data_IF_252753725930
#
_entry.id   IF_252753725930
#
_cell.length_a   1.000
_cell.length_b   1.000
_cell.length_c   1.000
_cell.angle_alpha   90.00
_cell.angle_beta   90.00
_cell.angle_gamma   90.00
#
_symmetry.space_group_name_H-M   'P 1'
#
loop_
_entity.id
_entity.type
_entity.pdbx_description
1 polymer ?
#
# COMPACT_ATOMS: atom_id res chain seq x y z
N UNK A 1 3.07 -10.78 -40.47
CA UNK A 1 4.41 -11.25 -39.30
C UNK A 1 4.60 -9.81 -39.35
N UNK A 2 4.68 -9.04 -38.11
CA UNK A 2 5.68 -7.99 -38.00
C UNK A 2 7.03 -8.36 -38.08
N UNK A 3 7.65 -7.24 -38.71
CA UNK A 3 9.55 -7.15 -38.85
C UNK A 3 10.28 -7.11 -37.49
N UNK A 4 11.12 -7.46 -37.47
CA UNK A 4 12.13 -7.11 -36.16
C UNK A 4 11.97 -5.35 -35.66
N UNK A 5 12.05 -4.45 -36.97
CA UNK A 5 12.11 -3.27 -36.10
C UNK A 5 10.75 -2.94 -35.73
N UNK A 6 9.94 -3.40 -36.63
CA UNK A 6 8.24 -3.17 -35.97
C UNK A 6 8.33 -3.50 -34.10
N UNK A 7 8.54 -4.73 -33.94
CA UNK A 7 8.70 -5.42 -32.90
C UNK A 7 9.51 -4.45 -31.80
N UNK A 8 10.64 -4.62 -32.04
CA UNK A 8 11.27 -3.06 -31.47
C UNK A 8 10.74 -1.67 -31.05
N UNK A 9 9.99 -1.28 -32.10
CA UNK A 9 9.37 -0.30 -32.12
C UNK A 9 8.18 -0.35 -31.29
N UNK A 10 7.73 -1.10 -31.07
CA UNK A 10 6.22 -1.89 -30.37
C UNK A 10 6.49 -1.82 -28.89
N UNK A 11 8.00 -2.82 -28.77
CA UNK A 11 8.62 -2.63 -27.46
C UNK A 11 8.88 -1.74 -26.69
N UNK A 12 9.27 -0.99 -27.13
CA UNK A 12 10.08 0.25 -26.87
C UNK A 12 8.80 1.90 -26.44
N UNK A 13 7.55 1.57 -27.44
CA UNK A 13 5.83 1.87 -27.26
C UNK A 13 5.95 1.44 -25.58
N UNK A 14 5.73 -0.14 -25.71
CA UNK A 14 5.50 -0.72 -24.34
C UNK A 14 6.26 -0.12 -23.13
N UNK A 15 7.43 0.19 -23.09
CA UNK A 15 8.59 0.10 -22.15
C UNK A 15 8.26 1.90 -22.10
N UNK A 16 8.21 2.59 -23.16
CA UNK A 16 7.92 3.75 -22.96
C UNK A 16 6.57 4.43 -22.44
N UNK A 17 5.74 3.10 -22.71
CA UNK A 17 4.13 3.35 -22.19
C UNK A 17 4.37 2.94 -20.82
N UNK A 18 5.49 1.92 -20.27
CA UNK A 18 5.28 1.51 -18.66
C UNK A 18 6.44 2.37 -17.83
N UNK A 19 7.39 3.09 -18.90
CA UNK A 19 8.33 4.04 -17.92
C UNK A 19 7.70 5.55 -18.11
N UNK A 20 6.60 5.80 -19.18
CA UNK A 20 5.98 7.34 -19.56
C UNK A 20 5.01 7.67 -18.78
N UNK A 21 4.10 6.37 -17.56
CA UNK A 21 3.32 6.69 -17.25
C UNK A 21 3.64 7.08 -15.63
N UNK A 22 4.26 7.74 -15.45
CA UNK A 22 4.68 8.59 -14.53
C UNK A 22 3.91 9.84 -15.39
N UNK A 23 2.84 9.74 -15.41
CA UNK A 23 1.84 11.00 -15.62
C UNK A 23 1.62 11.81 -14.39
N UNK A 24 2.23 12.90 -14.85
CA UNK A 24 2.29 13.78 -13.21
C UNK A 24 0.92 13.88 -12.35
N UNK A 25 0.62 13.56 -11.78
CA UNK A 25 -0.27 13.83 -10.61
C UNK A 25 -0.89 14.94 -10.67
N UNK A 26 -2.27 15.51 -10.80
CA UNK A 26 -2.91 16.50 -10.93
C UNK A 26 -2.76 17.40 -9.45
N UNK A 27 -2.70 16.69 -8.38
CA UNK A 27 -2.48 17.15 -7.30
C UNK A 27 -1.11 17.01 -6.43
N UNK A 28 0.26 16.58 -7.11
CA UNK A 28 1.19 16.99 -7.08
C UNK A 28 1.87 15.79 -5.84
N UNK A 29 1.45 14.69 -6.10
CA UNK A 29 1.92 13.39 -5.70
C UNK A 29 2.93 12.44 -6.78
N UNK A 30 3.86 12.10 -5.86
CA UNK A 30 5.00 11.84 -6.06
C UNK A 30 5.36 10.28 -5.82
N UNK A 31 5.84 8.79 -6.22
CA UNK A 31 6.07 7.85 -5.60
C UNK A 31 7.56 8.32 -5.25
N UNK A 32 7.51 7.74 -3.85
CA UNK A 32 8.45 7.81 -2.64
C UNK A 32 7.69 8.68 -1.59
N UNK A 33 6.73 9.51 -1.94
CA UNK A 33 6.42 10.10 -0.88
C UNK A 33 5.13 9.46 0.05
N UNK A 34 5.80 9.38 1.45
CA UNK A 34 5.04 9.25 2.30
C UNK A 34 3.26 9.95 2.98
N UNK A 35 2.87 9.07 3.07
CA UNK A 35 1.09 10.23 3.34
C UNK A 35 0.96 9.51 4.84
N UNK A 36 -0.03 10.19 5.65
CA UNK A 36 -0.64 9.70 7.02
C UNK A 36 -1.88 9.37 6.30
N UNK A 37 -2.49 8.27 6.48
CA UNK A 37 -4.22 7.91 6.11
C UNK A 37 -4.40 7.61 7.33
N UNK A 38 -5.50 7.63 8.35
CA UNK A 38 -6.00 7.30 9.51
C UNK A 38 -5.44 6.62 10.87
N UNK A 39 -3.91 7.70 10.66
CA UNK A 39 -2.28 7.31 11.58
C UNK A 39 -1.34 6.44 11.51
N UNK A 40 -1.50 5.63 10.23
CA UNK A 40 -0.64 4.81 9.72
C UNK A 40 -0.41 5.48 8.53
N UNK A 41 1.26 5.15 8.29
CA UNK A 41 2.09 5.79 7.54
C UNK A 41 1.61 4.88 6.18
N UNK A 42 1.75 5.26 5.13
CA UNK A 42 1.86 4.76 3.81
C UNK A 42 3.08 5.50 2.79
N UNK A 43 3.41 4.54 1.68
CA UNK A 43 4.51 5.56 0.88
C UNK A 43 3.54 5.46 -0.59
N UNK A 44 3.42 6.56 -1.13
CA UNK A 44 3.60 6.05 -2.72
C UNK A 44 4.86 5.75 -3.50
N UNK A 45 3.52 4.47 -4.16
CA UNK A 45 4.36 3.41 -5.08
C UNK A 45 4.46 3.84 -6.81
N UNK A 46 2.92 4.44 -6.63
CA UNK A 46 2.53 4.75 -8.31
C UNK A 46 1.96 5.67 -8.26
N UNK A 47 1.91 6.87 -9.19
CA UNK A 47 0.70 7.55 -9.29
C UNK A 47 -0.22 7.23 -10.97
N UNK A 48 -1.10 8.15 -10.81
CA UNK A 48 -1.54 8.76 -12.58
C UNK A 48 -2.38 9.82 -12.22
N UNK A 49 -2.87 9.96 -13.21
CA UNK A 49 -3.58 11.88 -13.31
C UNK A 49 -4.39 12.10 -12.22
N UNK A 50 -5.50 10.99 -11.76
CA UNK A 50 -6.80 10.73 -10.75
C UNK A 50 -6.85 10.44 -9.57
N UNK A 51 -5.27 9.23 -9.46
CA UNK A 51 -5.27 8.35 -8.48
C UNK A 51 -3.60 8.06 -7.80
N UNK A 52 -3.57 7.30 -6.81
CA UNK A 52 -2.15 7.01 -6.60
C UNK A 52 -2.33 5.76 -5.93
N UNK A 53 -1.54 4.66 -6.01
CA UNK A 53 -1.38 3.40 -5.24
C UNK A 53 -0.11 3.76 -4.32
N UNK A 54 -0.46 3.40 -3.09
CA UNK A 54 0.32 3.49 -1.83
C UNK A 54 0.28 2.39 -1.32
N UNK A 55 1.54 1.68 -0.44
CA UNK A 55 1.64 0.80 0.32
C UNK A 55 1.66 1.36 1.45
N UNK A 56 1.90 0.28 3.28
CA UNK A 56 1.71 0.47 4.41
C UNK A 56 3.43 0.83 4.43
N UNK A 57 4.27 1.88 5.12
CA UNK A 57 5.71 2.37 5.07
C UNK A 57 6.02 1.08 6.00
N UNK A 58 5.16 0.62 6.77
CA UNK A 58 5.54 -0.76 7.54
C UNK A 58 4.48 -1.44 7.52
N UNK A 59 4.62 -2.71 8.20
CA UNK A 59 4.21 -3.97 9.01
C UNK A 59 3.13 -3.39 9.68
N UNK A 60 1.78 -3.72 9.40
CA UNK A 60 0.72 -3.26 10.42
C UNK A 60 0.60 -4.13 11.66
N UNK A 61 1.34 -5.17 11.71
CA UNK A 61 1.08 -6.31 12.78
C UNK A 61 1.45 -7.64 11.59
N UNK A 62 1.79 -9.01 12.05
CA UNK A 62 1.89 -10.34 11.98
C UNK A 62 0.90 -10.95 12.13
N UNK A 63 0.52 -12.16 11.17
CA UNK A 63 -1.02 -12.86 10.72
C UNK A 63 -0.50 -13.80 9.65
N UNK A 64 -1.20 -14.44 9.61
CA UNK A 64 -1.34 -15.50 9.06
C UNK A 64 -2.41 -15.22 7.47
N UNK A 65 -1.91 -15.87 6.62
CA UNK A 65 -2.57 -15.24 5.48
C UNK A 65 -4.06 -15.56 5.44
N UNK A 66 -3.87 -17.21 5.45
CA UNK A 66 -5.27 -17.47 6.29
C UNK A 66 -5.13 -19.59 6.80
N UNK A 67 -5.79 -19.05 7.80
CA UNK A 67 -5.97 -19.91 9.08
C UNK A 67 -6.03 -21.72 9.08
N UNK A 68 -6.85 -21.41 7.40
CA UNK A 68 -7.34 -22.90 6.97
C UNK A 68 -6.69 -23.34 6.19
N UNK A 69 -4.65 -22.86 5.64
CA UNK A 69 -3.84 -22.84 5.06
C UNK A 69 -4.52 -23.19 3.48
N UNK A 70 -5.58 -21.94 3.18
CA UNK A 70 -5.75 -21.74 1.98
C UNK A 70 -4.67 -20.29 1.13
N UNK A 71 -4.30 -20.72 -0.04
CA UNK A 71 -3.26 -19.73 -0.72
C UNK A 71 -4.26 -18.66 -1.66
N UNK A 72 -5.22 -18.92 -1.81
CA UNK A 72 -6.21 -18.10 -2.75
C UNK A 72 -6.66 -16.58 -1.55
N UNK A 73 -6.21 -16.43 -1.88
CA UNK A 73 -6.40 -14.69 -1.92
C UNK A 73 -7.80 -14.27 -1.64
N UNK A 74 -8.19 -14.59 -2.40
CA UNK A 74 -10.03 -14.00 -2.31
C UNK A 74 -10.64 -14.81 -1.53
N UNK A 75 -10.16 -16.01 -1.09
CA UNK A 75 -10.91 -17.07 -0.23
C UNK A 75 -10.18 -16.48 1.70
N UNK A 76 -9.26 -15.90 1.46
CA UNK A 76 -8.44 -15.58 2.54
C UNK A 76 -9.14 -14.55 3.52
N UNK A 77 -8.58 -15.87 4.86
CA UNK A 77 -8.52 -14.23 6.06
C UNK A 77 -8.01 -12.88 6.00
N UNK A 78 -7.04 -13.32 5.64
CA UNK A 78 -5.98 -11.41 5.19
C UNK A 78 -7.27 -10.98 4.64
N UNK A 79 -7.69 -11.18 3.14
CA UNK A 79 -8.64 -10.09 2.57
C UNK A 79 -9.89 -10.19 3.38
N UNK A 80 -10.24 -10.53 4.16
CA UNK A 80 -11.42 -10.27 4.72
C UNK A 80 -11.38 -9.10 5.66
N UNK A 81 -10.60 -9.69 6.49
CA UNK A 81 -9.61 -8.19 7.57
C UNK A 81 -9.42 -6.91 7.13
N UNK A 82 -8.18 -7.15 6.22
CA UNK A 82 -8.13 -5.81 5.03
C UNK A 82 -9.46 -4.95 4.47
N UNK A 83 -10.53 -5.85 4.31
CA UNK A 83 -11.38 -4.99 3.77
C UNK A 83 -12.95 -4.93 4.84
N UNK A 84 -13.07 -5.79 5.45
CA UNK A 84 -13.67 -5.34 6.91
C UNK A 84 -12.80 -4.66 8.12
N UNK A 85 -12.08 -5.17 9.21
CA UNK A 85 -11.89 -4.54 10.19
C UNK A 85 -10.44 -3.28 9.69
N UNK A 86 -9.69 -3.65 8.98
CA UNK A 86 -8.83 -2.93 8.76
C UNK A 86 -9.20 -1.40 8.31
N UNK A 87 -10.14 -1.72 7.16
CA UNK A 87 -10.91 -0.46 6.16
C UNK A 87 -11.29 0.44 6.99
N UNK A 88 -12.24 -0.27 7.87
CA UNK A 88 -13.66 0.14 8.49
C UNK A 88 -12.72 1.06 9.79
N UNK A 89 -11.39 0.63 10.17
CA UNK A 89 -10.67 1.65 11.50
C UNK A 89 -9.77 2.49 10.50
N UNK A 90 -9.53 2.50 9.48
CA UNK A 90 -9.25 3.82 8.25
C UNK A 90 -10.07 4.56 7.89
N UNK A 91 -11.39 4.60 7.79
CA UNK A 91 -12.62 5.13 8.08
C UNK A 91 -12.86 6.11 8.94
N UNK A 92 -12.91 4.83 10.34
CA UNK A 92 -13.18 5.48 11.60
C UNK A 92 -12.45 6.32 12.31
N UNK A 93 -10.71 6.32 12.48
CA UNK A 93 -10.01 7.37 11.88
C UNK A 93 -10.07 8.85 11.32
N UNK A 94 -11.03 9.18 10.32
CA UNK A 94 -11.92 9.85 9.28
C UNK A 94 -11.23 9.92 8.55
N UNK A 95 -10.78 8.76 7.79
CA UNK A 95 -10.45 9.02 6.01
C UNK A 95 -11.60 8.46 5.41
N UNK A 96 -11.86 9.54 4.48
CA UNK A 96 -13.42 9.22 3.41
C UNK A 96 -13.56 8.01 2.97
N UNK A 97 -14.72 7.01 3.34
CA UNK A 97 -14.56 5.77 2.50
C UNK A 97 -14.49 6.08 0.90
N UNK A 98 -14.81 6.95 0.06
CA UNK A 98 -15.03 6.96 -1.07
C UNK A 98 -13.45 7.56 -1.84
N UNK A 99 -12.67 7.90 -0.63
CA UNK A 99 -11.24 8.25 -1.25
C UNK A 99 -10.61 6.87 -1.42
N UNK A 100 -10.76 5.50 -1.45
CA UNK A 100 -10.73 4.09 -1.35
C UNK A 100 -11.05 3.62 -2.97
N UNK A 101 -10.37 3.96 -3.79
CA UNK A 101 -10.67 3.10 -5.02
C UNK A 101 -10.97 1.57 -4.80
N UNK A 102 -11.79 0.85 -5.65
CA UNK A 102 -11.76 -0.52 -5.92
C UNK A 102 -10.46 -0.50 -6.90
N UNK A 103 -9.50 -1.68 -6.71
CA UNK A 103 -8.80 -1.78 -7.97
C UNK A 103 -9.14 -3.93 -8.03
N UNK A 104 -8.40 -4.05 -9.33
CA UNK A 104 -8.29 -5.99 -9.45
C UNK A 104 -7.07 -5.76 -9.35
N UNK A 105 -7.31 -6.95 -8.33
CA UNK A 105 -5.67 -8.03 -8.07
C UNK A 105 -5.60 -9.12 -9.09
N UNK A 106 -4.50 -9.07 -9.70
CA UNK A 106 -3.95 -10.65 -10.78
C UNK A 106 -3.79 -11.61 -9.71
N UNK A 107 -4.27 -12.58 -9.18
CA UNK A 107 -4.53 -13.57 -8.60
C UNK A 107 -3.60 -15.19 -9.68
N UNK A 108 -2.82 -15.10 -10.69
CA UNK A 108 -2.15 -15.60 -11.43
C UNK A 108 -1.46 -16.38 -10.17
N UNK A 109 -0.63 -17.24 -10.24
CA UNK A 109 -0.05 -18.19 -9.34
C UNK A 109 1.66 -17.77 -9.93
N UNK A 110 2.69 -17.79 -9.03
CA UNK A 110 3.85 -17.69 -9.04
C UNK A 110 4.36 -19.20 -10.32
N UNK A 111 3.65 -19.95 -10.62
CA UNK A 111 4.16 -21.07 -11.29
C UNK A 111 3.36 -20.89 -12.80
N UNK A 112 2.41 -19.76 -12.74
CA UNK A 112 1.62 -19.02 -13.83
C UNK A 112 0.20 -19.30 -14.05
N UNK A 113 -0.12 -20.22 -13.31
CA UNK A 113 -1.49 -20.84 -13.31
C UNK A 113 -2.85 -19.97 -13.10
N UNK A 114 -3.87 -20.19 -13.51
CA UNK A 114 -4.24 -18.99 -13.56
C UNK A 114 -5.74 -19.87 -12.77
N UNK A 115 -5.81 -20.35 -12.06
CA UNK A 115 -7.21 -21.37 -11.36
C UNK A 115 -7.80 -20.11 -10.68
N UNK A 116 -7.17 -18.77 -9.26
CA UNK A 116 -7.97 -18.39 -8.79
C UNK A 116 -8.56 -17.10 -9.66
N UNK A 117 -7.89 -16.39 -10.99
CA UNK A 117 -8.19 -15.52 -11.68
C UNK A 117 -8.09 -14.23 -11.20
N UNK A 118 -8.99 -13.62 -10.67
CA UNK A 118 -8.75 -12.44 -9.85
C UNK A 118 -9.96 -11.79 -8.98
N UNK A 119 -9.60 -10.89 -8.11
CA UNK A 119 -10.02 -10.73 -6.66
C UNK A 119 -10.68 -9.04 -7.25
N UNK A 120 -11.76 -8.00 -7.42
CA UNK A 120 -11.58 -6.77 -6.48
C UNK A 120 -11.98 -6.50 -5.19
N UNK A 121 -10.83 -5.44 -4.51
CA UNK A 121 -10.82 -5.07 -3.42
C UNK A 121 -10.79 -3.62 -3.27
N UNK A 122 -11.12 -3.26 -2.50
CA UNK A 122 -10.31 -1.81 -1.62
C UNK A 122 -8.74 -1.60 -0.87
N UNK A 123 -8.82 -2.36 -0.46
CA UNK A 123 -7.64 -2.71 0.51
C UNK A 123 -6.96 -4.27 0.04
N UNK A 124 -5.89 -4.67 -0.22
CA UNK A 124 -5.23 -5.72 -0.70
C UNK A 124 -3.35 -5.70 -0.40
N UNK A 125 -3.16 -7.09 -1.16
CA UNK A 125 -1.55 -6.66 -0.82
C UNK A 125 -0.87 -6.74 -2.53
N UNK A 126 0.13 -6.22 -2.25
CA UNK A 126 1.09 -6.42 -3.17
C UNK A 126 1.54 -7.88 -4.38
N UNK A 127 0.80 -7.80 -5.87
CA UNK A 127 1.55 -9.26 -5.95
C UNK A 127 2.97 -9.13 -6.46
N UNK A 128 3.59 -10.19 -6.62
CA UNK A 128 5.27 -10.31 -7.17
C UNK A 128 5.80 -9.17 -8.51
N UNK A 129 4.20 -9.66 -9.34
CA UNK A 129 4.84 -9.01 -10.50
C UNK A 129 4.51 -7.43 -10.36
N UNK A 130 4.06 -6.95 -9.52
CA UNK A 130 3.94 -5.41 -9.16
C UNK A 130 4.97 -5.12 -8.23
N UNK A 131 5.42 -5.83 -6.99
CA UNK A 131 6.77 -5.95 -6.62
C UNK A 131 8.11 -5.64 -6.84
N UNK A 132 8.15 -6.47 -8.17
CA UNK A 132 9.33 -6.61 -9.23
C UNK A 132 9.47 -5.17 -10.13
N UNK A 133 7.65 -4.79 -10.70
CA UNK A 133 8.08 -3.68 -11.45
C UNK A 133 8.41 -2.33 -10.58
N UNK A 134 7.40 -2.32 -9.37
CA UNK A 134 7.61 -1.47 -8.20
C UNK A 134 8.37 -0.96 -6.75
N UNK A 135 9.42 -2.63 -7.03
CA UNK A 135 10.34 -2.23 -5.79
C UNK A 135 11.36 -0.65 -5.78
N UNK A 136 11.35 -0.72 -6.73
CA UNK A 136 12.48 1.12 -6.53
C UNK A 136 11.85 2.10 -5.54
N UNK A 137 10.39 1.98 -5.48
CA UNK A 137 9.52 2.83 -5.05
C UNK A 137 8.83 2.21 -3.26
N UNK A 138 9.38 0.89 -3.58
CA UNK A 138 8.51 0.58 -2.36
C UNK A 138 9.99 0.61 -1.07
N UNK A 139 9.76 1.14 0.26
CA UNK A 139 10.40 1.12 1.12
C UNK A 139 10.66 -0.18 1.98
N UNK A 140 12.27 -0.45 2.09
CA UNK A 140 12.97 -1.92 2.26
C UNK A 140 12.27 -2.14 4.24
N UNK A 141 12.41 -3.02 4.33
CA UNK A 141 11.52 -3.85 5.43
C UNK A 141 12.59 -5.11 6.17
N UNK A 142 14.30 -4.89 6.50
CA UNK A 142 15.10 -5.18 6.62
C UNK A 142 14.98 -6.15 7.74
N UNK A 143 13.98 -6.22 8.76
CA UNK A 143 13.75 -7.13 10.08
C UNK A 143 12.31 -7.58 9.81
N UNK A 144 11.49 -7.52 8.40
CA UNK A 144 10.56 -8.00 8.25
C UNK A 144 10.31 -9.38 6.99
N UNK A 145 9.48 -9.77 7.33
CA UNK A 145 9.27 -11.18 6.14
C UNK A 145 7.93 -10.64 6.14
N UNK A 146 6.82 -10.55 4.88
CA UNK A 146 5.64 -9.95 5.21
C UNK A 146 5.24 -10.89 3.14
N UNK A 147 3.94 -10.70 3.58
CA UNK A 147 3.23 -11.38 2.64
C UNK A 147 2.71 -10.54 1.18
N UNK A 148 2.86 -10.90 -0.17
CA UNK A 148 2.01 -11.05 -1.19
C UNK A 148 0.83 -11.49 -1.36
N UNK A 149 0.21 -10.92 -2.26
CA UNK A 149 -1.56 -11.71 -2.85
C UNK A 149 -1.12 -12.96 -3.41
N UNK A 150 0.21 -12.90 -4.20
CA UNK A 150 0.06 -14.53 -4.92
C UNK A 150 0.26 -15.51 -4.31
N UNK A 151 -0.12 -16.38 -4.85
CA UNK A 151 0.09 -17.54 -4.31
C UNK A 151 1.48 -18.47 -5.17
N UNK A 152 1.97 -19.28 -4.83
CA UNK A 152 3.17 -20.09 -5.21
C UNK A 152 3.05 -20.73 -6.10
N UNK A 153 1.54 -21.76 -5.79
CA UNK A 153 1.22 -22.61 -6.79
C UNK A 153 -0.43 -22.94 -6.21
N UNK A 154 -1.61 -22.92 -7.41
CA UNK A 154 -3.17 -23.28 -6.53
C UNK A 154 -2.90 -24.83 -6.10
N UNK A 155 -2.10 -25.46 -6.67
CA UNK A 155 -1.28 -27.15 -6.05
C UNK A 155 -0.87 -27.38 -5.18
N UNK A 156 -0.46 -26.28 -3.95
CA UNK A 156 -0.04 -26.24 -2.62
C UNK A 156 -0.29 -25.52 -2.02
N UNK A 157 -0.22 -25.39 -0.68
CA UNK A 157 -0.64 -24.09 0.49
C UNK A 157 0.34 -23.12 0.38
N UNK A 158 1.36 -22.85 -0.21
CA UNK A 158 2.35 -21.93 -0.65
C UNK A 158 1.84 -20.10 -1.00
N UNK A 159 2.26 -19.17 -0.19
CA UNK A 159 2.11 -17.98 -0.37
C UNK A 159 3.16 -17.51 -0.65
N UNK A 160 3.41 -16.60 -1.52
CA UNK A 160 4.78 -15.78 -1.66
C UNK A 160 4.97 -14.59 -0.88
N UNK A 161 5.90 -14.26 -0.39
CA UNK A 161 6.56 -13.18 0.26
C UNK A 161 7.87 -12.97 0.07
N UNK A 162 7.91 -11.28 0.71
CA UNK A 162 9.14 -10.65 0.26
C UNK A 162 10.06 -10.82 2.05
N UNK A 163 10.97 -11.44 1.92
CA UNK A 163 11.78 -10.78 3.10
C UNK A 163 13.19 -10.27 3.40
N UNK A 164 13.36 -9.92 4.32
CA UNK A 164 14.43 -9.42 4.44
C UNK A 164 15.32 -8.33 3.84
N UNK A 165 15.83 -8.85 2.80
CA UNK A 165 16.90 -8.80 1.70
C UNK A 165 16.13 -8.61 0.51
N UNK A 166 14.98 -8.25 0.66
CA UNK A 166 14.09 -7.59 -0.65
C UNK A 166 13.92 -8.89 -1.29
N UNK A 167 14.57 -10.02 -1.67
CA UNK A 167 13.73 -11.28 -2.24
C UNK A 167 12.84 -11.88 -2.20
N UNK A 168 12.23 -12.56 -2.61
CA UNK A 168 10.88 -13.57 -2.91
C UNK A 168 11.17 -14.63 -2.32
N UNK A 169 10.37 -15.22 -1.35
CA UNK A 169 10.52 -16.18 -0.95
C UNK A 169 8.93 -17.04 -0.77
N UNK A 170 8.24 -18.07 -0.35
CA UNK A 170 7.31 -18.44 -0.25
C UNK A 170 7.37 -18.85 1.27
N UNK A 171 6.32 -19.33 1.75
CA UNK A 171 5.58 -20.10 3.29
C UNK A 171 4.13 -20.76 3.25
N UNK A 172 3.92 -21.37 4.03
CA UNK A 172 2.69 -22.14 4.67
C UNK A 172 1.92 -20.81 4.57
N UNK A 173 0.28 -20.78 4.25
CA UNK A 173 -0.78 -19.69 4.58
C UNK A 173 -0.96 -19.43 5.73
N UNK A 174 -0.56 -20.69 6.85
CA UNK A 174 -1.75 -20.48 7.85
C UNK A 174 -0.14 -19.98 8.87
N UNK A 175 1.03 -19.61 8.88
CA UNK A 175 2.39 -19.18 9.48
C UNK A 175 1.78 -17.74 9.73
N UNK A 176 1.39 -17.58 11.11
CA UNK A 176 1.22 -16.37 11.59
C UNK A 176 2.26 -15.10 12.56
N UNK A 177 3.69 -15.43 11.97
CA UNK A 177 4.96 -14.76 11.97
C UNK A 177 4.77 -13.42 11.32
N UNK A 178 4.03 -13.60 10.03
CA UNK A 178 4.38 -12.75 8.48
C UNK A 178 4.00 -11.45 8.88
N UNK A 179 4.61 -10.79 8.43
CA UNK A 179 4.03 -9.35 8.51
C UNK A 179 2.54 -8.78 7.36
N UNK A 180 1.60 -8.21 7.67
CA UNK A 180 0.82 -7.61 6.74
C UNK A 180 1.06 -5.69 6.50
N UNK A 181 1.02 -6.32 5.08
CA UNK A 181 1.61 -4.73 4.71
C UNK A 181 0.43 -4.70 3.52
N UNK A 182 -0.56 -3.41 3.97
CA UNK A 182 -1.35 -3.39 3.27
C UNK A 182 -1.31 -2.65 2.02
N UNK A 183 -1.84 -2.77 0.55
CA UNK A 183 -2.25 -1.86 -0.66
C UNK A 183 -3.17 -0.99 -0.75
N UNK A 184 -3.17 0.25 -1.17
CA UNK A 184 -4.55 1.21 -1.54
C UNK A 184 -4.21 1.48 -2.89
N UNK A 185 -5.63 1.73 -3.47
CA UNK A 185 -5.51 2.87 -4.90
C UNK A 185 -6.75 4.19 -4.51
N UNK A 186 -6.23 5.09 -4.00
CA UNK A 186 -6.30 6.23 -3.78
C UNK A 186 -6.90 7.25 -4.49
N UNK A 187 -8.31 7.76 -4.81
CA UNK A 187 -8.99 8.78 -5.65
C UNK A 187 -7.54 10.07 -5.07
N UNK A 188 -7.20 10.72 -5.69
CA UNK A 188 -6.09 12.21 -5.98
C UNK A 188 -6.77 13.21 -5.22
N UNK A 189 -7.45 12.85 -5.63
CA UNK A 189 -8.55 14.39 -5.14
C UNK A 189 -8.73 14.48 -4.03
N UNK A 190 -9.63 13.49 -3.54
CA UNK A 190 -10.28 13.40 -2.10
C UNK A 190 -8.92 13.04 -1.09
N UNK A 191 -7.79 12.72 -1.62
CA UNK A 191 -6.26 12.46 -0.81
C UNK A 191 -5.98 13.82 -0.64
N UNK A 192 -6.25 14.68 -1.36
CA UNK A 192 -5.55 15.82 -1.18
C UNK A 192 -6.47 16.53 -0.54
N UNK A 193 -7.40 16.61 -0.09
CA UNK A 193 -8.57 17.22 0.49
C UNK A 193 -8.48 16.85 1.88
N UNK A 194 -8.16 15.47 2.01
CA UNK A 194 -7.96 14.66 3.16
C UNK A 194 -6.94 15.21 3.98
N UNK A 195 -5.62 15.31 3.55
CA UNK A 195 -4.98 15.63 4.09
C UNK A 195 -4.43 17.19 4.14
N UNK A 196 -4.94 17.87 3.37
CA UNK A 196 -5.28 19.49 3.50
C UNK A 196 -6.06 19.95 5.04
N UNK A 197 -6.87 19.15 5.16
CA UNK A 197 -7.63 19.19 6.41
C UNK A 197 -7.41 18.80 7.20
N UNK A 198 -5.99 17.34 7.08
CA UNK A 198 -5.82 17.24 8.30
C UNK A 198 -4.56 18.59 9.37
N UNK A 199 -3.60 18.74 7.99
CA UNK A 199 -2.85 19.95 8.45
C UNK A 199 -3.39 21.09 8.98
N UNK A 200 -4.58 21.78 8.86
CA UNK A 200 -5.27 22.66 9.09
C UNK A 200 -5.63 22.35 10.34
N UNK A 201 -6.27 21.27 10.84
CA UNK A 201 -6.34 20.77 11.87
C UNK A 201 -5.21 20.88 13.36
N UNK A 202 -4.31 20.51 12.58
CA UNK A 202 -3.12 20.28 13.76
C UNK A 202 -2.46 21.55 13.79
N UNK A 203 -2.53 22.51 12.52
CA UNK A 203 -2.41 23.71 12.91
C UNK A 203 -3.10 24.46 14.03
N UNK A 204 -4.30 24.03 13.55
CA UNK A 204 -5.29 25.30 14.77
C UNK A 204 -5.01 24.31 16.20
N UNK A 205 -4.84 23.05 16.55
CA UNK A 205 -4.73 22.37 17.76
C UNK A 205 -3.37 23.02 18.45
N UNK A 206 -2.05 22.95 17.25
CA UNK A 206 -0.67 24.00 17.57
C UNK A 206 -1.16 25.27 18.34
N UNK A 207 -1.68 26.41 17.47
CA UNK A 207 -2.33 27.34 17.82
C UNK A 207 -2.89 27.40 18.83
N UNK A 208 -4.31 27.06 19.17
CA UNK A 208 -4.90 26.32 20.68
C UNK A 208 -3.75 26.17 21.68
N UNK A 209 -2.72 25.32 21.52
CA UNK A 209 -1.65 25.38 22.74
C UNK A 209 -0.85 25.91 23.02
N UNK A 210 -0.46 27.12 22.13
CA UNK A 210 0.11 28.09 22.38
C UNK A 210 -0.52 29.03 23.14
N UNK A 211 -1.58 29.60 22.79
CA UNK A 211 -2.75 30.18 23.70
C UNK A 211 -3.25 29.85 25.27
N UNK A 212 -3.14 28.39 25.31
CA UNK A 212 -3.10 27.70 26.90
C UNK A 212 -1.76 28.08 27.20
N UNK A 213 -0.67 27.73 26.94
CA UNK A 213 0.77 27.73 27.23
C UNK A 213 0.91 29.21 28.11
N UNK A 214 0.75 30.52 26.82
CA UNK A 214 1.30 31.96 27.52
C UNK A 214 -0.42 32.20 28.55
N UNK A 215 -1.07 31.58 28.43
CA UNK A 215 -2.48 32.12 29.72
C UNK A 215 -2.46 31.32 30.77
N UNK A 216 -1.16 30.44 30.35
CA UNK A 216 -0.91 29.76 32.05
C UNK A 216 0.63 29.98 32.55
N UNK A 217 1.42 31.27 31.74
CA UNK A 217 2.84 31.50 31.98
C UNK A 217 3.96 30.65 31.67
N UNK A 218 3.55 29.10 30.68
CA UNK A 218 4.41 27.96 31.06
C UNK A 218 4.57 28.28 29.44
N UNK A 219 6.26 28.07 28.83
CA UNK A 219 6.97 28.33 28.01
C UNK A 219 6.72 26.95 26.69
N UNK A 220 6.62 27.44 26.16
CA UNK A 220 6.12 26.05 24.43
C UNK A 220 7.32 24.97 24.92
N UNK A 221 8.33 24.92 24.92
CA UNK A 221 9.44 24.32 25.19
C UNK A 221 9.34 23.55 26.59
N UNK A 222 8.47 23.76 27.74
CA UNK A 222 8.14 23.11 28.85
C UNK A 222 7.32 22.21 28.30
N UNK A 223 6.49 22.70 27.56
CA UNK A 223 4.55 21.50 26.99
C UNK A 223 4.79 20.60 25.91
N UNK A 224 5.91 21.54 25.32
CA UNK A 224 6.50 20.15 24.02
C UNK A 224 7.77 19.46 23.98
N UNK A 225 8.36 19.61 24.75
CA UNK A 225 9.77 19.41 24.87
C UNK A 225 11.15 19.64 23.92
N UNK A 226 12.02 19.68 24.19
CA UNK A 226 12.70 20.30 22.84
C UNK A 226 13.35 18.71 21.99
N UNK A 227 12.69 19.67 20.78
CA UNK A 227 12.68 18.50 19.85
C UNK A 227 14.29 18.32 18.76
N UNK A 228 14.33 16.49 19.43
CA UNK A 228 15.54 15.93 19.00
C UNK A 228 15.24 15.17 17.57
#
# INVERSE_FOLDING_TARGET
MLNARERVRIYLLYIRKGLFNMTENKHGFAPKQEITIGGIAFTIIQTAESWVKCIASECIGNGAFDAQNRNDFAASDIRAFLNGEFLQKLIGAGAPEEMFEHFNIDLTADDGLKDYGGDRVRVGLITCDEYRLLRGNIPELPDAWWWTATPDSPKNSYVRLVVSDGSLSDYYAYDGDRGVRPLCVLKSEILKSYLDGDMKKRAEAVDMMKHIAAAWDVQPEEVFGEGR
#
